data_IF_552967876162
#
_entry.id   IF_552967876162
#
_cell.length_a   1.000
_cell.length_b   1.000
_cell.length_c   1.000
_cell.angle_alpha   90.00
_cell.angle_beta   90.00
_cell.angle_gamma   90.00
#
_symmetry.space_group_name_H-M   'P 1'
#
loop_
_entity.id
_entity.type
_entity.pdbx_description
1 polymer ?
#
# COMPACT_ATOMS: atom_id res chain seq x y z
N UNK A 1 -10.31 -10.11 -10.97
CA UNK A 1 -10.26 -9.12 -10.00
C UNK A 1 -8.55 -8.78 -10.17
N UNK A 2 -8.33 -7.72 -10.30
CA UNK A 2 -7.06 -6.84 -10.47
C UNK A 2 -6.13 -7.40 -9.80
N UNK A 3 -4.70 -7.81 -9.89
CA UNK A 3 -3.21 -7.50 -8.87
C UNK A 3 -2.89 -6.38 -8.47
N UNK A 4 -3.27 -5.83 -7.20
CA UNK A 4 -2.67 -4.09 -7.11
C UNK A 4 -1.01 -5.06 -6.49
N UNK A 5 -0.27 -4.11 -6.91
CA UNK A 5 1.17 -4.04 -6.75
C UNK A 5 1.32 -3.44 -5.56
N UNK A 6 1.53 -3.35 -4.42
CA UNK A 6 1.21 -2.60 -2.99
C UNK A 6 2.75 -1.79 -3.80
N UNK A 7 3.77 -2.41 -4.18
CA UNK A 7 5.11 -1.50 -3.92
C UNK A 7 4.77 -0.55 -5.33
N UNK A 8 4.15 -0.57 -6.31
CA UNK A 8 3.91 0.48 -7.13
C UNK A 8 3.18 1.50 -6.73
N UNK A 9 1.99 1.24 -6.09
CA UNK A 9 1.21 1.87 -5.14
C UNK A 9 1.88 3.06 -4.35
N UNK A 10 2.86 2.47 -3.67
CA UNK A 10 3.72 3.14 -2.71
C UNK A 10 4.70 4.05 -3.51
N UNK A 11 4.80 3.66 -4.94
CA UNK A 11 6.13 4.35 -5.63
C UNK A 11 7.33 3.76 -4.90
N UNK A 12 7.79 2.53 -4.57
CA UNK A 12 8.39 1.91 -3.98
C UNK A 12 9.80 0.97 -4.36
N UNK A 13 10.60 0.12 -4.48
CA UNK A 13 11.38 -0.32 -4.98
C UNK A 13 10.54 -1.97 -3.60
N UNK A 14 10.65 -3.32 -4.50
CA UNK A 14 10.41 -4.43 -3.68
C UNK A 14 11.33 -4.73 -2.65
N UNK A 15 12.66 -4.21 -2.77
CA UNK A 15 13.92 -4.18 -1.45
C UNK A 15 13.87 -2.82 -1.08
N UNK A 16 12.73 -2.03 -0.65
CA UNK A 16 12.65 -0.62 0.37
C UNK A 16 12.54 -1.28 1.61
N UNK A 17 13.02 -0.22 2.60
CA UNK A 17 12.99 -0.95 3.96
C UNK A 17 11.55 -0.62 4.32
N UNK A 18 11.13 -1.00 5.44
CA UNK A 18 10.32 -0.72 6.72
C UNK A 18 10.40 0.59 6.43
N UNK A 19 11.51 1.55 6.82
CA UNK A 19 11.36 3.12 7.07
C UNK A 19 11.13 3.79 5.68
N UNK A 20 11.69 3.19 4.48
CA UNK A 20 11.28 3.68 2.95
C UNK A 20 9.77 3.29 3.26
N UNK A 21 9.35 2.52 3.19
CA UNK A 21 8.15 2.61 3.13
C UNK A 21 7.10 3.25 3.74
N UNK A 22 7.16 3.54 5.09
CA UNK A 22 6.55 4.25 5.80
C UNK A 22 6.80 5.82 5.33
N UNK A 23 7.71 6.41 5.15
CA UNK A 23 8.03 7.26 4.50
C UNK A 23 7.21 7.70 3.00
N UNK A 24 7.38 6.84 2.59
CA UNK A 24 6.49 7.12 1.31
C UNK A 24 4.96 7.13 1.42
N UNK A 25 4.38 5.93 2.39
CA UNK A 25 3.32 6.14 3.13
C UNK A 25 2.68 7.56 3.37
N UNK A 26 3.50 8.27 4.14
CA UNK A 26 3.31 9.49 4.80
C UNK A 26 3.30 10.42 3.55
N UNK A 27 4.40 10.47 2.46
CA UNK A 27 4.17 11.50 1.36
C UNK A 27 3.23 11.94 0.99
N UNK A 28 2.35 10.11 0.34
CA UNK A 28 0.83 9.72 -0.61
C UNK A 28 -0.25 10.39 0.04
N UNK A 29 0.06 9.78 1.20
CA UNK A 29 -1.04 9.97 1.95
C UNK A 29 -1.89 11.10 2.45
N UNK A 30 -0.36 12.28 2.49
CA UNK A 30 -0.74 13.58 2.57
C UNK A 30 -1.22 14.23 1.41
N UNK A 31 -0.34 13.45 0.32
CA UNK A 31 -1.24 14.18 -1.45
C UNK A 31 -2.77 13.50 -1.68
N UNK A 32 -3.17 12.63 -1.18
CA UNK A 32 -4.09 12.17 -1.64
C UNK A 32 -5.51 12.53 -0.27
N UNK A 33 -5.14 12.91 0.72
CA UNK A 33 -5.80 12.60 1.89
C UNK A 33 -7.12 13.57 1.32
N UNK A 34 -8.12 13.21 2.01
CA UNK A 34 -9.73 13.32 1.52
C UNK A 34 -9.95 15.10 1.80
N UNK A 35 -9.27 15.46 3.08
CA UNK A 35 -9.24 16.93 3.34
C UNK A 35 -8.94 17.74 2.55
N UNK A 36 -7.69 17.32 1.24
CA UNK A 36 -6.61 17.76 0.73
C UNK A 36 -7.44 17.87 -0.95
N UNK A 37 -8.17 17.07 -0.92
CA UNK A 37 -8.78 16.62 -2.46
C UNK A 37 -10.28 16.44 -1.65
N UNK A 38 -11.42 17.36 -1.71
CA UNK A 38 -12.55 17.23 -1.32
C UNK A 38 -13.43 17.26 -2.29
N UNK A 39 -14.24 15.68 -2.50
CA UNK A 39 -15.31 15.76 -3.67
C UNK A 39 -14.44 14.85 -4.67
N UNK A 40 -13.13 14.33 -4.48
CA UNK A 40 -12.25 13.79 -5.41
C UNK A 40 -12.62 12.09 -5.11
N UNK A 41 -13.21 11.55 -6.11
CA UNK A 41 -13.32 10.18 -5.70
C UNK A 41 -11.97 9.31 -5.90
N UNK A 42 -11.49 10.12 -7.62
CA UNK A 42 -9.98 9.18 -7.78
C UNK A 42 -8.85 9.37 -6.73
N UNK A 43 -8.83 10.71 -5.89
CA UNK A 43 -8.17 10.94 -5.08
C UNK A 43 -8.66 9.63 -3.88
N UNK A 44 -9.50 9.84 -3.10
CA UNK A 44 -10.35 9.05 -2.34
C UNK A 44 -9.78 7.42 -2.72
N UNK A 45 -10.13 6.67 -4.19
CA UNK A 45 -9.39 5.67 -4.05
C UNK A 45 -8.57 5.12 -4.03
N UNK A 46 -7.59 6.10 -4.64
CA UNK A 46 -5.54 6.32 -4.56
C UNK A 46 -5.47 5.99 -2.88
N UNK A 47 -6.33 7.06 -1.67
CA UNK A 47 -5.71 6.93 -0.91
C UNK A 47 -6.77 5.95 0.06
N UNK A 48 -7.38 4.94 -0.17
CA UNK A 48 -7.71 3.60 0.40
C UNK A 48 -6.61 2.78 -0.54
N UNK A 49 -6.01 2.22 -1.16
CA UNK A 49 -5.08 1.69 -2.11
C UNK A 49 -3.96 2.00 -1.30
N UNK A 50 -3.31 4.06 -1.01
CA UNK A 50 -2.32 3.77 0.01
C UNK A 50 -2.24 2.90 1.03
N UNK A 51 -3.57 2.95 2.27
CA UNK A 51 -3.42 2.73 2.89
C UNK A 51 -3.63 1.58 3.24
N UNK A 52 -3.91 0.44 1.95
CA UNK A 52 -4.24 -1.19 2.48
C UNK A 52 -2.21 -1.30 2.05
N UNK A 53 -1.80 -0.76 1.27
CA UNK A 53 -0.30 -1.24 0.11
C UNK A 53 0.21 -0.61 1.93
N UNK A 54 0.55 0.12 2.84
CA UNK A 54 0.91 0.54 4.15
C UNK A 54 0.94 -0.59 4.96
N UNK A 55 -0.51 -0.82 4.85
CA UNK A 55 -1.27 -1.50 6.21
C UNK A 55 0.07 -3.15 5.65
N UNK A 56 0.21 -3.61 4.65
CA UNK A 56 1.06 -4.72 4.03
C UNK A 56 2.26 -4.66 4.32
N UNK A 57 2.66 -4.14 3.36
CA UNK A 57 4.09 -3.67 3.54
C UNK A 57 5.04 -3.39 4.76
N UNK A 58 4.39 -2.48 5.13
CA UNK A 58 4.91 -1.98 6.84
C UNK A 58 4.69 -3.49 7.96
N UNK A 59 4.29 -4.63 7.74
CA UNK A 59 4.05 -5.32 8.44
C UNK A 59 4.84 -6.32 8.15
N UNK A 60 6.23 -6.71 8.56
CA UNK A 60 6.81 -7.55 8.20
C UNK A 60 6.40 -9.14 7.62
N UNK A 61 5.59 -9.65 8.71
CA UNK A 61 4.64 -10.66 8.99
C UNK A 61 3.59 -10.36 7.20
N UNK A 62 2.95 -9.66 7.04
CA UNK A 62 2.20 -9.18 6.01
C UNK A 62 2.89 -9.35 4.55
N UNK A 63 3.82 -8.72 4.87
CA UNK A 63 4.97 -8.45 3.30
C UNK A 63 5.58 -9.54 3.18
N UNK A 64 5.86 -10.62 4.34
CA UNK A 64 6.25 -11.53 3.54
C UNK A 64 5.40 -12.61 2.72
N UNK A 65 4.00 -12.52 3.53
CA UNK A 65 3.03 -13.44 3.04
C UNK A 65 3.00 -12.49 1.69
N UNK A 66 2.61 -11.47 1.36
CA UNK A 66 2.60 -11.02 -0.43
C UNK A 66 3.83 -11.27 -0.62
N UNK A 67 5.01 -11.11 -0.32
CA UNK A 67 6.16 -11.74 -1.21
C UNK A 67 5.95 -13.19 -1.97
N UNK A 68 5.64 -13.89 -0.93
CA UNK A 68 5.36 -15.38 -1.10
C UNK A 68 4.18 -15.54 -1.91
N UNK A 69 3.31 -15.21 -1.85
CA UNK A 69 1.38 -15.50 -2.31
C UNK A 69 0.70 -14.04 -3.33
N UNK A 70 1.72 -12.99 -3.30
CA UNK A 70 0.84 -12.02 -4.69
C UNK A 70 -0.54 -11.40 -3.53
N UNK A 71 -1.15 -11.52 -4.60
CA UNK A 71 -2.30 -11.30 -4.33
C UNK A 71 -3.36 -12.02 -3.36
N UNK A 72 -3.06 -13.60 -3.12
CA UNK A 72 -3.31 -13.78 -2.36
C UNK A 72 -2.93 -14.19 -0.79
N UNK A 73 -2.26 -13.06 -0.68
CA UNK A 73 -1.37 -13.00 0.67
C UNK A 73 -2.50 -13.04 1.81
N UNK A 74 -3.45 -12.60 1.63
CA UNK A 74 -5.06 -12.67 3.06
C UNK A 74 -4.91 -13.87 3.06
N UNK A 75 -4.91 -15.40 2.27
CA UNK A 75 -5.27 -16.64 2.39
C UNK A 75 -3.90 -17.26 2.63
N UNK A 76 -3.22 -16.97 2.81
CA UNK A 76 -1.96 -18.07 2.80
C UNK A 76 -1.97 -18.44 3.89
N UNK A 77 -2.51 -18.02 5.36
CA UNK A 77 -2.78 -19.20 6.46
C UNK A 77 -3.46 -20.35 6.41
N UNK A 78 -4.61 -20.33 5.32
CA UNK A 78 -5.68 -20.90 4.49
C UNK A 78 -5.27 -22.30 4.34
#
# INVERSE_FOLDING_TARGET
MEFIDYYKVLEVDKKATVEEIKKAYRKLARKYHPDVNPNNPEALKKFKEINEANEVLSNPENRKKYDKHGKDWKHADE
#
